data_IF_312591299334
#
_entry.id   IF_312591299334
#
_cell.length_a   1.000
_cell.length_b   1.000
_cell.length_c   1.000
_cell.angle_alpha   90.00
_cell.angle_beta   90.00
_cell.angle_gamma   90.00
#
_symmetry.space_group_name_H-M   'P 1'
#
loop_
_entity.id
_entity.type
_entity.pdbx_description
1 polymer ?
#
# COMPACT_ATOMS: atom_id res chain seq x y z
N UNK A 1 -21.42 -6.13 29.67
CA UNK A 1 -22.15 -5.83 28.43
C UNK A 1 -23.17 -4.70 28.93
N UNK A 2 -22.50 -3.84 29.32
CA UNK A 2 -23.42 -2.71 29.83
C UNK A 2 -23.70 -1.35 28.89
N UNK A 3 -23.57 -1.22 27.82
CA UNK A 3 -23.21 -0.10 26.87
C UNK A 3 -24.34 -0.05 25.47
N UNK A 4 -24.82 -1.14 25.08
CA UNK A 4 -25.53 -1.74 24.29
C UNK A 4 -26.76 -1.72 24.44
N UNK A 5 -27.85 -1.50 23.63
CA UNK A 5 -29.30 -1.06 23.98
C UNK A 5 -30.22 -1.61 22.54
N UNK A 6 -31.56 -1.07 22.21
CA UNK A 6 -32.33 -2.12 21.17
C UNK A 6 -31.42 -1.58 19.67
N UNK A 7 -31.17 -0.49 19.87
CA UNK A 7 -30.63 0.83 18.31
C UNK A 7 -29.07 0.26 18.34
N UNK A 8 -28.07 0.52 19.54
CA UNK A 8 -26.76 0.39 19.31
C UNK A 8 -26.44 -0.82 20.01
N UNK A 9 -25.39 -1.23 19.22
CA UNK A 9 -24.13 -2.36 19.24
C UNK A 9 -22.80 -1.71 19.52
N UNK A 10 -22.58 -2.13 21.08
CA UNK A 10 -21.60 -1.21 21.62
C UNK A 10 -20.28 -2.83 21.51
N UNK A 11 -19.19 -3.33 20.63
CA UNK A 11 -18.47 -4.33 20.43
C UNK A 11 -17.28 -3.98 21.21
N UNK A 12 -16.76 -4.79 22.12
CA UNK A 12 -15.73 -4.50 23.33
C UNK A 12 -14.01 -5.47 22.26
N UNK A 13 -12.73 -5.09 22.82
CA UNK A 13 -11.85 -5.89 22.58
C UNK A 13 -12.06 -6.12 20.78
N UNK A 14 -11.99 -5.11 20.20
CA UNK A 14 -12.43 -5.54 18.21
C UNK A 14 -11.02 -5.90 17.91
N UNK A 15 -10.93 -7.11 17.11
CA UNK A 15 -9.38 -7.46 16.39
C UNK A 15 -10.10 -7.78 15.20
N UNK A 16 -8.84 -8.02 14.31
CA UNK A 16 -9.39 -8.17 12.84
C UNK A 16 -9.84 -9.47 12.08
N UNK A 17 -10.46 -10.32 13.41
CA UNK A 17 -11.43 -11.42 13.72
C UNK A 17 -12.51 -10.80 13.60
N UNK A 18 -13.18 -9.33 14.23
CA UNK A 18 -13.85 -8.88 14.77
C UNK A 18 -14.96 -8.50 12.92
N UNK A 19 -14.20 -8.43 11.79
CA UNK A 19 -14.57 -8.05 10.43
C UNK A 19 -15.80 -9.25 10.25
N UNK A 20 -16.78 -8.84 9.75
CA UNK A 20 -17.93 -9.51 9.04
C UNK A 20 -18.83 -9.21 8.68
N UNK A 21 -20.28 -9.68 8.32
CA UNK A 21 -21.52 -9.45 8.53
C UNK A 21 -22.05 -9.71 9.82
N UNK A 22 -23.03 -8.10 9.94
CA UNK A 22 -24.08 -7.69 11.43
C UNK A 22 -25.29 -8.22 10.99
N UNK A 23 -25.95 -8.58 11.65
CA UNK A 23 -27.27 -8.80 11.82
C UNK A 23 -28.05 -8.04 13.19
N UNK A 24 -29.20 -7.08 12.29
CA UNK A 24 -29.81 -6.51 13.16
C UNK A 24 -31.25 -7.36 12.82
N UNK A 25 -31.81 -7.89 13.86
CA UNK A 25 -33.31 -8.30 13.68
C UNK A 25 -34.47 -8.14 14.49
N UNK A 26 -35.42 -7.52 14.15
CA UNK A 26 -36.61 -7.12 15.06
C UNK A 26 -38.32 -7.97 14.70
N UNK A 27 -38.25 -8.40 15.62
CA UNK A 27 -39.78 -9.13 16.03
C UNK A 27 -40.88 -7.89 16.20
N UNK A 28 -41.82 -8.51 15.80
CA UNK A 28 -43.21 -7.98 15.75
C UNK A 28 -43.77 -8.40 16.72
N UNK A 29 -44.36 -8.03 17.69
CA UNK A 29 -45.14 -8.22 18.48
C UNK A 29 -47.05 -9.42 17.90
N UNK A 30 -47.72 -10.02 18.80
CA UNK A 30 -49.13 -10.26 18.01
C UNK A 30 -49.63 -8.89 17.62
N UNK A 31 -50.81 -8.99 16.47
CA UNK A 31 -51.49 -10.77 16.16
C UNK A 31 -50.22 -10.99 15.09
N UNK A 32 -49.50 -9.95 14.39
CA UNK A 32 -48.42 -10.40 13.22
C UNK A 32 -47.35 -10.87 13.44
N UNK A 33 -46.51 -12.09 14.15
CA UNK A 33 -45.40 -12.16 14.25
C UNK A 33 -44.47 -12.13 13.06
N UNK A 34 -43.92 -11.07 12.42
CA UNK A 34 -43.24 -10.58 11.44
C UNK A 34 -41.72 -9.93 11.95
N UNK A 35 -40.73 -10.63 11.17
CA UNK A 35 -39.65 -10.60 11.72
C UNK A 35 -38.76 -9.94 10.26
N UNK A 36 -38.37 -8.34 10.69
CA UNK A 36 -37.68 -7.83 9.87
C UNK A 36 -35.83 -7.63 10.20
N UNK A 37 -35.26 -8.20 9.04
CA UNK A 37 -34.04 -7.99 9.57
C UNK A 37 -33.25 -7.64 8.18
N UNK A 38 -32.61 -6.76 8.94
CA UNK A 38 -31.09 -6.31 8.18
C UNK A 38 -29.80 -6.48 8.64
N UNK A 39 -28.75 -5.88 7.17
CA UNK A 39 -27.23 -6.39 7.77
C UNK A 39 -26.39 -5.67 7.14
N UNK A 40 -25.07 -5.33 7.73
CA UNK A 40 -24.17 -4.18 7.43
C UNK A 40 -22.94 -5.33 7.45
N UNK A 41 -22.02 -5.04 6.72
CA UNK A 41 -20.71 -5.27 6.89
C UNK A 41 -19.56 -4.36 7.72
N UNK A 42 -19.07 -4.90 8.40
CA UNK A 42 -18.09 -4.49 10.00
C UNK A 42 -16.60 -5.04 9.12
N UNK A 43 -15.98 -4.14 9.00
CA UNK A 43 -14.08 -4.16 8.39
C UNK A 43 -13.52 -3.78 9.59
N UNK A 44 -12.68 -4.23 10.00
CA UNK A 44 -11.41 -4.07 10.91
C UNK A 44 -10.42 -3.78 10.10
N UNK A 45 -9.64 -2.59 9.87
CA UNK A 45 -8.57 -2.34 9.09
C UNK A 45 -7.45 -2.03 10.11
N UNK A 46 -6.46 -2.81 9.85
CA UNK A 46 -4.88 -2.16 10.37
C UNK A 46 -4.40 -1.39 9.48
N UNK A 47 -3.77 -0.31 9.78
CA UNK A 47 -2.79 0.51 9.29
C UNK A 47 -1.32 0.32 9.68
N UNK A 48 -0.79 0.10 8.23
CA UNK A 48 0.92 0.12 8.56
C UNK A 48 1.34 1.40 9.40
N UNK A 49 2.12 0.52 10.08
CA UNK A 49 3.14 1.37 11.54
C UNK A 49 3.90 2.38 10.86
N UNK A 50 4.33 1.97 9.74
CA UNK A 50 5.85 2.58 9.18
C UNK A 50 5.63 2.87 7.27
N UNK A 51 6.56 3.71 6.71
CA UNK A 51 6.54 4.08 5.52
C UNK A 51 6.80 2.92 4.85
N UNK A 52 6.30 3.04 3.48
CA UNK A 52 7.02 1.68 2.30
C UNK A 52 8.20 2.25 2.57
N UNK A 53 8.92 0.69 2.19
CA UNK A 53 10.26 1.06 1.96
C UNK A 53 10.64 0.54 0.27
N UNK A 54 11.79 1.62 -0.33
CA UNK A 54 12.07 1.27 -1.56
C UNK A 54 13.49 0.78 -1.92
N UNK A 55 13.81 -0.16 -2.05
CA UNK A 55 14.90 -0.99 -2.86
C UNK A 55 15.56 -1.11 -4.32
N UNK A 56 16.81 -1.18 -4.66
CA UNK A 56 17.19 -1.52 -5.74
C UNK A 56 17.40 -0.20 -6.20
N UNK A 57 17.57 0.92 -5.59
CA UNK A 57 18.39 1.89 -6.39
C UNK A 57 19.36 2.27 -6.68
N UNK A 58 20.19 2.36 -8.02
CA UNK A 58 21.79 3.08 -7.81
C UNK A 58 22.10 4.76 -7.55
N UNK A 59 23.10 4.87 -7.31
CA UNK A 59 23.79 6.66 -6.86
C UNK A 59 22.78 7.05 -8.29
N UNK A 60 22.77 6.91 -9.66
CA UNK A 60 23.50 7.62 -10.63
C UNK A 60 22.61 6.59 -11.74
N UNK A 61 21.89 7.10 -12.63
CA UNK A 61 21.24 6.49 -13.56
C UNK A 61 21.80 7.30 -15.34
N UNK A 62 22.42 6.27 -15.95
CA UNK A 62 22.50 6.93 -17.44
C UNK A 62 21.04 6.68 -18.65
N UNK A 63 20.83 7.59 -20.16
CA UNK A 63 20.13 7.01 -20.82
C UNK A 63 20.51 5.25 -21.37
N UNK A 64 19.87 4.64 -21.93
CA UNK A 64 19.73 3.30 -21.96
C UNK A 64 19.93 1.97 -20.49
N UNK A 65 20.38 2.33 -18.94
CA UNK A 65 20.57 1.64 -18.34
C UNK A 65 19.05 0.91 -17.81
N UNK A 66 19.24 0.22 -17.64
CA UNK A 66 18.06 -1.05 -16.75
C UNK A 66 18.02 -0.30 -15.63
N UNK A 67 16.86 0.41 -14.65
CA UNK A 67 16.29 0.73 -13.71
C UNK A 67 15.28 -0.03 -13.32
N UNK A 68 15.67 -0.69 -11.75
CA UNK A 68 14.68 -1.80 -11.28
C UNK A 68 14.89 -1.65 -9.64
N UNK A 69 13.41 -1.65 -8.88
CA UNK A 69 13.39 -1.10 -7.58
C UNK A 69 12.03 -2.13 -7.41
N UNK A 70 11.86 -2.07 -5.99
CA UNK A 70 10.82 -2.42 -5.40
C UNK A 70 10.86 -1.75 -4.17
N UNK A 71 9.12 -1.56 -4.54
CA UNK A 71 8.40 -1.09 -3.02
C UNK A 71 7.88 -1.67 -2.19
N UNK A 72 7.75 -1.97 -1.21
CA UNK A 72 7.42 -2.92 -0.11
C UNK A 72 6.32 -2.26 0.85
N UNK A 73 5.62 -2.81 1.28
CA UNK A 73 4.20 -1.63 2.50
C UNK A 73 5.02 -2.41 3.42
N UNK A 74 5.12 -1.93 4.54
CA UNK A 74 5.02 -2.06 6.07
C UNK A 74 3.57 -3.12 6.49
N UNK A 75 3.81 -4.03 7.16
CA UNK A 75 2.53 -4.95 7.59
C UNK A 75 0.94 -4.22 7.74
N UNK A 76 0.21 -4.66 6.93
CA UNK A 76 -1.28 -3.93 6.89
C UNK A 76 -2.62 -5.22 6.80
N UNK A 77 -3.72 -4.80 6.94
CA UNK A 77 -4.75 -5.43 6.46
C UNK A 77 -5.60 -4.31 6.50
N UNK A 78 -6.48 -4.41 5.36
CA UNK A 78 -5.81 -5.00 3.88
C UNK A 78 -4.58 -4.94 3.92
N UNK A 79 -3.84 -5.35 2.64
CA UNK A 79 -2.55 -5.20 2.12
C UNK A 79 -3.18 -4.02 1.46
N UNK A 80 -1.46 -3.11 1.78
CA UNK A 80 -1.51 -2.14 1.15
C UNK A 80 -1.54 -1.69 -0.74
N UNK A 81 -2.63 -0.90 -1.40
CA UNK A 81 -2.16 -0.63 -2.92
C UNK A 81 -1.13 -0.10 -2.73
N UNK A 82 0.03 -0.33 -3.82
CA UNK A 82 1.32 0.13 -3.92
C UNK A 82 0.90 1.01 -5.25
N UNK A 83 1.68 1.95 -5.32
CA UNK A 83 1.30 3.13 -7.07
C UNK A 83 2.80 3.33 -7.20
N UNK A 84 3.88 3.18 -8.07
CA UNK A 84 4.34 4.11 -8.75
C UNK A 84 4.03 5.36 -9.25
N UNK A 85 5.22 5.78 -9.15
CA UNK A 85 5.26 7.38 -9.92
C UNK A 85 7.11 7.94 -10.55
N UNK A 86 6.86 8.04 -11.64
CA UNK A 86 8.71 8.30 -12.45
C UNK A 86 8.01 9.98 -12.76
N UNK A 87 8.97 10.41 -12.17
CA UNK A 87 8.68 12.42 -12.70
C UNK A 87 7.59 13.19 -12.09
N UNK A 88 7.16 12.27 -11.55
CA UNK A 88 5.76 12.66 -10.51
C UNK A 88 4.39 12.40 -11.40
N UNK A 89 4.49 11.56 -12.79
CA UNK A 89 3.29 10.85 -13.47
C UNK A 89 3.34 9.36 -12.49
N UNK A 90 2.19 9.51 -12.88
CA UNK A 90 1.71 7.96 -12.12
C UNK A 90 1.84 6.95 -13.00
N UNK A 91 2.11 5.98 -13.15
CA UNK A 91 2.54 4.76 -13.90
C UNK A 91 1.54 3.79 -14.25
N UNK A 92 0.94 3.44 -14.82
CA UNK A 92 -0.02 2.73 -15.23
C UNK A 92 0.16 1.73 -16.13
N UNK A 93 -0.65 0.67 -16.24
CA UNK A 93 -0.06 -0.36 -16.76
C UNK A 93 -0.37 -0.26 -18.28
N UNK A 94 -1.44 0.62 -18.79
CA UNK A 94 -1.65 0.63 -20.31
C UNK A 94 -1.31 2.15 -20.64
N UNK A 95 -0.37 2.76 -20.07
CA UNK A 95 0.50 3.95 -20.77
C UNK A 95 2.35 3.44 -20.68
N UNK A 96 2.40 3.01 -19.87
CA UNK A 96 3.84 1.67 -20.14
C UNK A 96 4.17 1.09 -21.33
N UNK A 97 4.80 1.49 -22.36
CA UNK A 97 5.08 0.82 -23.80
C UNK A 97 5.42 -0.95 -23.41
N UNK A 98 6.18 -0.74 -21.89
CA UNK A 98 7.15 -2.38 -21.68
C UNK A 98 6.80 -2.98 -20.11
N UNK A 99 5.69 -2.58 -20.41
CA UNK A 99 4.57 -3.12 -18.75
C UNK A 99 5.93 -3.04 -17.44
N UNK A 100 5.99 -1.54 -17.36
CA UNK A 100 7.06 -1.13 -16.36
C UNK A 100 6.92 -1.82 -14.81
N UNK A 101 5.69 -2.03 -14.54
CA UNK A 101 4.99 -2.69 -13.09
C UNK A 101 5.17 -4.30 -13.05
N UNK A 102 5.87 -4.76 -12.03
CA UNK A 102 5.85 -6.15 -12.08
C UNK A 102 4.83 -6.04 -10.36
N UNK A 103 4.16 -7.02 -10.89
CA UNK A 103 3.29 -7.03 -9.53
C UNK A 103 3.46 -8.29 -8.57
N UNK A 104 3.59 -8.39 -7.47
CA UNK A 104 3.79 -9.51 -6.77
C UNK A 104 2.77 -9.95 -5.87
N UNK A 105 2.55 -11.27 -5.71
CA UNK A 105 0.96 -11.60 -4.66
C UNK A 105 1.63 -11.15 -3.10
N UNK A 106 0.82 -10.42 -2.26
CA UNK A 106 1.13 -9.99 -0.80
C UNK A 106 1.51 -11.08 -0.11
N UNK A 107 2.27 -11.20 1.15
CA UNK A 107 2.97 -11.86 1.65
C UNK A 107 2.31 -12.27 3.03
N UNK A 108 1.38 -13.05 3.61
CA UNK A 108 0.58 -13.11 4.29
C UNK A 108 1.46 -13.58 5.71
N UNK A 109 1.71 -13.06 6.26
CA UNK A 109 2.55 -13.02 7.92
C UNK A 109 1.86 -13.79 9.04
N UNK A 110 1.96 -14.46 9.95
CA UNK A 110 2.06 -15.28 10.60
C UNK A 110 0.66 -14.76 11.74
N UNK A 111 0.69 -13.39 11.89
CA UNK A 111 -0.43 -12.65 12.84
C UNK A 111 -1.62 -12.16 11.88
N UNK A 112 -2.04 -12.72 10.34
CA UNK A 112 -3.14 -12.29 9.58
C UNK A 112 -2.91 -11.13 8.80
N UNK A 113 -1.93 -9.79 9.06
CA UNK A 113 -1.33 -8.73 8.57
C UNK A 113 -0.67 -9.56 7.40
N UNK A 114 -0.42 -8.07 6.21
CA UNK A 114 0.13 -8.38 4.65
C UNK A 114 1.18 -7.59 4.37
N UNK A 115 1.64 -7.98 3.48
CA UNK A 115 3.02 -6.89 2.98
C UNK A 115 2.69 -7.03 1.47
N UNK A 116 2.30 -6.08 0.74
CA UNK A 116 2.67 -6.04 -0.81
C UNK A 116 3.72 -5.43 -1.10
N UNK A 117 4.31 -6.05 -2.19
CA UNK A 117 5.35 -5.38 -3.09
C UNK A 117 5.15 -5.08 -4.39
N UNK A 118 5.90 -4.18 -5.31
CA UNK A 118 5.35 -3.76 -6.27
C UNK A 118 6.93 -3.45 -7.27
N UNK A 119 6.77 -3.84 -8.07
CA UNK A 119 8.36 -3.88 -8.60
C UNK A 119 8.18 -3.24 -10.04
N UNK A 120 9.24 -1.90 -9.90
CA UNK A 120 9.30 -0.78 -11.25
C UNK A 120 10.40 -1.42 -12.12
N UNK A 121 10.19 -1.80 -13.56
CA UNK A 121 11.60 -1.91 -14.34
C UNK A 121 11.40 -1.41 -15.63
N UNK A 122 12.49 -0.59 -15.95
CA UNK A 122 12.18 0.18 -17.14
C UNK A 122 13.69 0.57 -17.49
N UNK A 123 13.64 0.77 -19.31
CA UNK A 123 14.60 1.82 -19.88
C UNK A 123 14.77 3.04 -19.42
N UNK A 124 15.89 3.57 -18.93
CA UNK A 124 15.97 5.00 -18.68
C UNK A 124 16.26 5.34 -20.26
N UNK A 125 15.62 6.41 -20.78
CA UNK A 125 15.94 7.16 -21.67
C UNK A 125 16.16 8.94 -21.65
N UNK A 126 16.44 9.15 -22.33
CA UNK A 126 16.86 10.75 -22.35
C UNK A 126 15.37 11.65 -21.60
N UNK A 127 14.52 11.14 -21.80
CA UNK A 127 12.95 12.08 -21.53
C UNK A 127 12.50 11.57 -20.21
N UNK A 128 13.57 10.88 -19.30
CA UNK A 128 13.05 10.56 -17.48
C UNK A 128 13.92 11.64 -16.90
N UNK A 129 14.85 11.80 -17.64
CA UNK A 129 15.69 13.17 -16.90
C UNK A 129 15.60 13.97 -17.14
N UNK A 130 14.37 14.92 -17.07
CA UNK A 130 13.89 16.03 -17.01
C UNK A 130 15.06 17.10 -16.12
N UNK A 131 16.17 18.12 -16.68
CA UNK A 131 17.15 18.56 -15.73
C UNK A 131 18.51 18.02 -14.98
N UNK A 132 18.72 16.88 -15.82
CA UNK A 132 19.22 15.49 -15.33
C UNK A 132 19.43 14.97 -14.25
N UNK A 133 17.97 14.72 -13.62
CA UNK A 133 17.44 13.96 -12.93
C UNK A 133 16.33 13.08 -12.50
N UNK A 134 16.25 11.90 -12.39
CA UNK A 134 15.18 11.03 -12.65
C UNK A 134 14.55 10.84 -11.42
N UNK A 135 13.44 11.57 -11.08
CA UNK A 135 12.63 11.28 -10.17
C UNK A 135 11.65 9.74 -9.71
N UNK A 136 11.87 8.93 -8.71
CA UNK A 136 11.44 7.83 -8.84
C UNK A 136 10.41 7.67 -7.20
N UNK A 137 9.53 7.97 -7.18
CA UNK A 137 8.37 7.85 -5.98
C UNK A 137 7.48 6.70 -6.04
N UNK A 138 7.73 5.91 -4.77
CA UNK A 138 6.17 4.75 -4.34
C UNK A 138 5.31 5.16 -3.26
N UNK A 139 3.95 5.17 -3.28
CA UNK A 139 3.30 5.63 -2.43
C UNK A 139 2.40 4.68 -2.45
N UNK A 140 2.16 4.35 -0.95
CA UNK A 140 1.52 3.31 -0.57
C UNK A 140 0.34 3.63 0.06
N UNK A 141 -1.10 3.23 0.02
CA UNK A 141 -2.23 3.57 0.21
C UNK A 141 -3.19 2.38 0.84
N UNK A 142 -3.89 2.62 2.08
CA UNK A 142 -5.41 1.91 2.49
C UNK A 142 -6.34 3.21 2.27
N UNK A 143 -7.35 3.16 1.43
CA UNK A 143 -8.35 4.10 0.85
C UNK A 143 -8.17 5.23 1.51
N UNK A 144 -8.73 5.89 2.30
CA UNK A 144 -8.53 7.00 2.89
C UNK A 144 -8.05 7.02 4.02
N UNK A 145 -7.72 5.66 4.83
CA UNK A 145 -7.28 5.73 6.20
C UNK A 145 -5.70 5.88 5.98
N UNK A 146 -4.96 5.66 5.30
CA UNK A 146 -3.66 5.68 4.94
C UNK A 146 -3.21 5.80 4.24
N UNK A 147 -2.24 7.05 3.25
CA UNK A 147 -1.81 7.18 2.44
C UNK A 147 -0.40 7.95 2.74
N UNK A 148 0.73 7.13 2.01
CA UNK A 148 2.54 7.32 2.25
C UNK A 148 2.70 7.43 0.99
N UNK A 149 4.16 8.28 1.03
CA UNK A 149 4.69 8.39 -0.52
C UNK A 149 6.29 8.65 0.02
N UNK A 150 6.82 7.96 -0.04
CA UNK A 150 8.60 7.53 -0.27
C UNK A 150 9.02 7.81 -1.68
N UNK A 151 10.57 8.39 -1.52
CA UNK A 151 11.24 8.05 -3.12
C UNK A 151 12.62 9.06 -3.53
N UNK A 152 13.33 8.44 -4.47
CA UNK A 152 14.85 9.10 -4.17
C UNK A 152 14.46 9.51 -5.89
N UNK A 153 15.26 10.72 -5.45
CA UNK A 153 15.94 11.30 -7.04
C UNK A 153 17.52 10.78 -7.42
N UNK A 154 17.25 10.57 -8.49
CA UNK A 154 19.01 9.70 -8.92
C UNK A 154 19.57 10.58 -10.13
N UNK A 155 20.70 11.11 -9.83
CA UNK A 155 21.66 11.95 -10.73
C UNK A 155 21.46 10.98 -12.58
N UNK A 156 20.77 12.23 -13.37
CA UNK A 156 21.59 11.71 -14.89
C UNK A 156 23.03 11.90 -14.71
N UNK A 157 23.32 10.89 -15.66
CA UNK A 157 24.94 11.12 -15.94
C UNK A 157 24.88 11.67 -17.67
N UNK A 158 24.91 12.77 -17.64
CA UNK A 158 25.17 13.46 -18.70
C UNK A 158 25.60 12.73 -20.03
N UNK A 159 25.55 13.54 -21.24
CA UNK A 159 25.89 12.26 -22.65
C UNK A 159 26.78 13.70 -22.77
N UNK A 160 27.50 13.35 -22.67
CA UNK A 160 28.98 14.14 -23.47
C UNK A 160 29.59 13.05 -24.41
N UNK A 161 29.94 12.93 -25.12
CA UNK A 161 30.40 11.96 -25.83
C UNK A 161 32.06 11.63 -25.78
N UNK A 162 32.05 10.74 -24.95
CA UNK A 162 33.68 9.97 -25.29
C UNK A 162 33.40 8.57 -25.07
N UNK A 163 34.09 8.12 -26.18
CA UNK A 163 33.55 7.19 -27.21
C UNK A 163 34.97 6.06 -27.21
N UNK A 164 35.21 5.55 -25.97
CA UNK A 164 35.78 4.64 -25.23
C UNK A 164 35.83 4.11 -23.82
N UNK A 165 35.97 3.26 -23.59
CA UNK A 165 35.52 2.36 -22.41
C UNK A 165 34.84 2.37 -21.46
N UNK A 166 34.04 1.98 -21.66
CA UNK A 166 32.71 1.55 -20.42
C UNK A 166 33.52 0.27 -19.57
N UNK A 167 34.10 1.04 -18.15
CA UNK A 167 34.17 -0.11 -17.68
C UNK A 167 33.19 -1.17 -16.96
N UNK A 168 33.08 -2.08 -17.03
CA UNK A 168 32.28 -2.67 -16.03
C UNK A 168 32.05 -2.16 -14.92
N UNK A 169 30.29 -1.66 -14.46
CA UNK A 169 30.36 -1.05 -12.96
C UNK A 169 30.49 -2.67 -11.79
N UNK A 170 32.01 -2.27 -11.53
CA UNK A 170 31.93 -2.74 -10.11
C UNK A 170 30.88 -2.77 -9.39
N UNK A 171 30.17 -3.63 -8.64
CA UNK A 171 28.87 -3.58 -7.63
C UNK A 171 29.72 -3.21 -6.84
N UNK A 172 30.18 -2.57 -6.06
CA UNK A 172 30.86 -2.08 -4.89
C UNK A 172 28.82 -2.37 -4.15
N UNK A 173 29.06 -3.32 -3.58
CA UNK A 173 28.29 -3.44 -2.53
C UNK A 173 27.73 -2.08 -1.51
N UNK A 174 26.14 -1.74 -2.33
CA UNK A 174 25.89 -1.06 -1.63
C UNK A 174 25.34 -1.25 -0.64
N UNK A 175 26.01 -0.74 0.97
CA UNK A 175 25.30 -0.20 2.25
C UNK A 175 24.39 -0.68 2.42
N UNK A 176 24.41 -2.22 2.99
CA UNK A 176 23.56 -2.93 4.39
C UNK A 176 22.55 -1.47 4.59
N UNK A 177 21.66 -1.42 3.95
CA UNK A 177 20.31 -0.97 4.69
C UNK A 177 19.25 -2.56 5.35
N UNK A 178 20.32 -3.19 6.22
CA UNK A 178 19.73 -4.03 7.54
C UNK A 178 18.34 -2.98 8.00
N UNK A 179 17.44 -3.31 8.55
CA UNK A 179 16.40 -3.13 9.26
C UNK A 179 17.28 -2.23 10.42
N UNK A 180 17.09 -0.95 9.70
CA UNK A 180 18.16 0.34 10.84
C UNK A 180 16.71 -0.17 12.47
N UNK A 181 17.10 -0.84 13.35
CA UNK A 181 15.90 -0.54 14.49
C UNK A 181 16.32 0.84 14.94
N UNK A 182 15.52 1.56 14.34
CA UNK A 182 15.04 3.38 14.82
C UNK A 182 14.28 2.52 16.12
N UNK A 183 14.38 2.88 16.80
CA UNK A 183 13.36 2.94 18.25
C UNK A 183 12.35 2.54 18.73
N UNK A 184 12.13 1.38 18.94
CA UNK A 184 10.64 1.46 19.92
C UNK A 184 10.09 2.22 19.92
N UNK A 185 8.92 1.94 18.52
CA UNK A 185 7.55 3.23 19.01
C UNK A 185 6.84 1.93 19.35
N UNK A 186 6.06 2.06 20.32
CA UNK A 186 5.23 0.85 21.27
C UNK A 186 4.31 0.19 20.53
N UNK A 187 5.15 -1.03 21.05
CA UNK A 187 4.21 -2.33 19.74
C UNK A 187 2.65 -2.24 20.40
N UNK A 188 2.55 -2.10 21.74
CA UNK A 188 1.18 -2.00 22.47
C UNK A 188 -0.31 -1.60 21.87
N UNK A 189 -0.01 -0.53 20.98
CA UNK A 189 -1.60 -0.58 20.59
C UNK A 189 -1.78 -0.31 19.43
N UNK A 190 -2.47 -1.61 18.45
CA UNK A 190 -2.67 -1.66 17.15
C UNK A 190 -3.57 0.07 16.90
N UNK A 191 -3.34 0.95 15.46
CA UNK A 191 -4.24 1.42 15.20
C UNK A 191 -5.42 0.44 14.47
N UNK A 192 -6.03 -0.06 14.69
CA UNK A 192 -7.30 -0.07 14.01
C UNK A 192 -8.57 1.00 14.04
N UNK A 193 -9.02 1.00 12.62
CA UNK A 193 -10.05 1.58 11.76
C UNK A 193 -11.56 0.60 12.07
N UNK A 194 -12.84 1.12 12.32
CA UNK A 194 -13.83 0.31 11.90
C UNK A 194 -14.39 0.77 10.99
N UNK A 195 -14.89 0.27 9.82
CA UNK A 195 -15.93 0.30 8.60
C UNK A 195 -16.67 -0.38 8.80
N UNK A 196 -17.95 0.34 8.68
CA UNK A 196 -19.23 0.19 8.84
C UNK A 196 -19.73 0.71 7.45
N UNK A 197 -19.74 -0.23 6.35
CA UNK A 197 -20.18 -0.02 4.88
C UNK A 197 -22.01 -0.20 5.47
N UNK A 198 -22.81 0.85 5.18
CA UNK A 198 -24.22 0.22 4.92
C UNK A 198 -24.55 0.41 3.26
N UNK A 199 -24.86 -0.76 3.10
CA UNK A 199 -25.66 -0.72 1.95
C UNK A 199 -26.90 -0.54 1.81
N UNK A 200 -27.22 0.49 1.37
CA UNK A 200 -28.73 1.21 1.02
C UNK A 200 -28.88 0.49 0.43
N UNK A 201 -29.76 -0.27 0.29
CA UNK A 201 -30.80 -1.39 -0.55
C UNK A 201 -32.37 -0.06 -0.44
N UNK A 202 -32.12 0.79 -0.73
CA UNK A 202 -33.58 1.76 -1.19
C UNK A 202 -34.75 0.51 -1.31
N UNK A 203 -35.25 -0.24 -0.42
CA UNK A 203 -36.31 -0.96 -0.51
C UNK A 203 -37.58 0.49 -0.55
N UNK A 204 -37.36 1.18 -2.22
CA UNK A 204 -38.83 2.21 -2.39
C UNK A 204 -40.21 0.97 -2.32
N UNK A 205 -40.88 1.94 -1.18
CA UNK A 205 -42.33 1.18 -1.09
C UNK A 205 -43.28 1.93 -2.05
#
# INVERSE_FOLDING_TARGET
>A
MSASDGQIVVLRSVTLATSGRYKCEVLAEAPAFNTLVEHAILTVVEIPREEPVVVGGRKKYYPGDMVRLNCSSSPSKPAATLTWFINGKRVTRDQSPDHYLKPYQPLMLQDGLEVSTLGLSFRATHEHFPNNLLSVRCSSEIGIYYNQTIGDTYQGGGSYMDNQHRPAAISLLSRDHFYANRGSTDRSTPRMYIMATVSLLIVSS
#
